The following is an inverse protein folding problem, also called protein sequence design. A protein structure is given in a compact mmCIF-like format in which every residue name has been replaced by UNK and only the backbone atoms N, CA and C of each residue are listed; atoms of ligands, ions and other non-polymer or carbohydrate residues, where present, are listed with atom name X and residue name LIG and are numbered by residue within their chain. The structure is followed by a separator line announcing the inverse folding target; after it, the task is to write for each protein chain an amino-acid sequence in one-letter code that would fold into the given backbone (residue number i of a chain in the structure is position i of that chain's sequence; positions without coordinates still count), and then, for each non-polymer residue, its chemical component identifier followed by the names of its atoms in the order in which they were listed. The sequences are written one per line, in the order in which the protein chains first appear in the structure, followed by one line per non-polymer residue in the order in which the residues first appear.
data_IF_783063621763
#
_entry.id   IF_783063621763
#
_cell.length_a   1.000
_cell.length_b   1.000
_cell.length_c   1.000
_cell.angle_alpha   90.00
_cell.angle_beta   90.00
_cell.angle_gamma   90.00
#
_symmetry.space_group_name_H-M   'P 1'
#
loop_
_entity.id
_entity.type
_entity.pdbx_description
1 polymer ?
#
# COMPACT_ATOMS: atom_id res chain seq x y z
N UNK A 1 -6.29 18.37 -6.40
CA UNK A 1 -5.28 18.23 -7.26
C UNK A 1 -3.62 19.03 -6.75
N UNK A 2 -3.86 19.86 -6.28
CA UNK A 2 -3.08 20.79 -5.35
C UNK A 2 -2.03 20.33 -4.46
N UNK A 3 -2.83 19.03 -3.65
CA UNK A 3 -1.76 18.37 -2.72
C UNK A 3 -1.24 16.72 -3.30
N UNK A 4 -1.49 16.51 -4.38
CA UNK A 4 -0.43 15.64 -5.23
C UNK A 4 0.91 16.33 -5.99
N UNK A 5 0.77 17.84 -6.20
CA UNK A 5 2.05 18.14 -7.50
C UNK A 5 2.80 18.65 -5.93
N UNK A 6 1.62 19.52 -5.20
CA UNK A 6 3.08 20.41 -3.92
C UNK A 6 2.90 19.52 -2.98
N UNK A 7 2.28 18.90 -2.26
CA UNK A 7 2.21 18.33 -1.11
C UNK A 7 4.11 17.77 -0.73
N UNK A 8 4.48 17.34 -1.86
CA UNK A 8 5.88 16.62 -1.11
C UNK A 8 6.88 17.80 -1.09
N UNK A 9 6.87 18.60 -1.42
CA UNK A 9 7.73 20.03 -0.67
C UNK A 9 7.32 20.70 0.61
N UNK A 10 5.79 20.52 0.92
CA UNK A 10 5.26 20.08 2.27
C UNK A 10 5.41 19.57 3.19
N UNK A 11 5.87 18.48 2.91
CA UNK A 11 5.97 17.13 4.00
C UNK A 11 4.24 16.72 3.51
N UNK A 12 3.85 16.70 2.37
CA UNK A 12 2.24 16.22 3.12
C UNK A 12 2.29 14.74 1.92
N UNK A 13 1.60 13.95 2.46
CA UNK A 13 1.63 12.52 2.30
C UNK A 13 0.37 12.30 1.50
N UNK A 14 -0.16 11.53 0.93
CA UNK A 14 -1.74 10.95 0.53
C UNK A 14 -1.84 9.42 0.02
N UNK A 15 -2.18 8.78 0.89
CA UNK A 15 -2.74 7.87 0.89
C UNK A 15 -4.42 7.15 0.27
N UNK A 16 -4.62 6.48 -0.73
CA UNK A 16 -5.87 5.93 -1.37
C UNK A 16 -5.72 4.57 -1.03
N UNK A 17 -7.22 4.14 -1.10
CA UNK A 17 -7.66 2.87 -0.98
C UNK A 17 -8.92 2.58 -1.53
N UNK A 18 -8.34 2.39 -3.09
CA UNK A 18 -9.58 1.81 -3.77
C UNK A 18 -9.82 0.82 -4.06
N UNK A 19 -11.10 0.62 -4.65
CA UNK A 19 -11.39 -0.83 -5.22
C UNK A 19 -11.17 -0.98 -6.70
N UNK A 20 -11.14 0.44 -7.39
CA UNK A 20 -11.27 0.10 -9.04
C UNK A 20 -9.96 0.99 -8.75
N UNK A 21 -9.49 1.13 -9.59
CA UNK A 21 -8.45 2.34 -9.93
C UNK A 21 -9.28 3.68 -10.55
N UNK A 22 -9.46 2.47 -11.92
CA UNK A 22 -10.09 2.77 -13.14
C UNK A 22 -11.44 3.86 -13.45
N UNK A 23 -12.07 4.14 -11.85
CA UNK A 23 -12.88 4.84 -11.59
C UNK A 23 -12.03 6.33 -10.91
N UNK A 24 -10.70 5.84 -10.41
CA UNK A 24 -10.12 7.46 -9.99
C UNK A 24 -9.59 7.76 -11.32
N UNK A 25 -9.55 9.63 -10.67
CA UNK A 25 -8.87 10.62 -11.46
C UNK A 25 -7.94 10.38 -11.98
N UNK A 26 -7.37 9.64 -13.01
CA UNK A 26 -5.97 9.53 -13.61
C UNK A 26 -4.82 10.54 -13.24
N UNK A 27 -4.42 11.15 -12.55
CA UNK A 27 -3.54 11.79 -12.02
C UNK A 27 -3.24 11.64 -10.71
N UNK A 28 -4.12 11.47 -10.37
CA UNK A 28 -3.83 10.87 -8.70
C UNK A 28 -3.26 9.39 -9.08
N UNK A 29 -3.79 8.23 -9.70
CA UNK A 29 -3.13 7.35 -9.92
C UNK A 29 -2.07 7.37 -10.49
N UNK A 30 -1.28 8.77 -11.69
CA UNK A 30 -0.20 8.49 -12.26
C UNK A 30 0.63 9.15 -11.13
N UNK A 31 0.35 9.87 -10.56
CA UNK A 31 1.32 10.40 -9.76
C UNK A 31 2.08 9.81 -8.21
N UNK A 32 0.98 8.76 -8.09
CA UNK A 32 1.62 8.15 -6.83
C UNK A 32 2.54 7.26 -7.34
N UNK A 33 3.49 7.63 -6.47
CA UNK A 33 5.09 6.68 -6.64
C UNK A 33 5.06 5.63 -5.76
N UNK A 34 4.11 5.10 -5.13
CA UNK A 34 4.09 3.57 -4.63
C UNK A 34 2.42 3.29 -4.71
N UNK A 35 2.34 1.90 -5.79
CA UNK A 35 1.22 1.24 -6.31
C UNK A 35 1.44 -0.10 -5.49
N UNK A 36 0.23 -0.51 -4.76
CA UNK A 36 0.18 -1.58 -4.29
C UNK A 36 -1.32 -2.36 -5.15
N UNK A 37 -1.41 -3.24 -5.60
CA UNK A 37 -2.20 -3.92 -5.95
C UNK A 37 -2.47 -5.12 -5.34
N UNK A 38 -3.88 -5.40 -4.85
CA UNK A 38 -4.77 -6.62 -4.68
C UNK A 38 -5.24 -7.90 -5.99
N UNK A 39 -6.08 -8.76 -5.54
CA UNK A 39 -6.57 -9.12 -6.63
C UNK A 39 -7.17 -8.34 -7.43
N UNK A 40 -7.10 -8.12 -9.10
CA UNK A 40 -7.60 -7.72 -10.01
C UNK A 40 -8.75 -8.23 -10.66
N UNK A 41 -10.00 -8.07 -11.34
CA UNK A 41 -10.87 -8.53 -12.42
C UNK A 41 -10.23 -8.55 -13.29
N UNK A 42 -10.55 -9.33 -14.25
CA UNK A 42 -9.58 -9.48 -15.61
C UNK A 42 -9.98 -8.32 -16.82
N UNK A 43 -11.41 -7.57 -16.20
CA UNK A 43 -11.33 -6.45 -17.39
C UNK A 43 -10.60 -4.82 -16.93
N UNK A 44 -10.53 -5.15 -15.52
CA UNK A 44 -9.78 -4.17 -14.60
C UNK A 44 -8.57 -4.50 -15.10
N UNK A 45 -7.81 -5.20 -14.74
CA UNK A 45 -6.46 -5.43 -15.22
C UNK A 45 -5.88 -5.26 -16.51
N UNK A 46 -7.18 -5.06 -17.64
CA UNK A 46 -6.29 -4.91 -18.88
C UNK A 46 -6.44 -2.97 -19.02
N UNK A 47 -7.04 -2.31 -18.07
CA UNK A 47 -6.96 -0.55 -18.10
C UNK A 47 -5.44 0.06 -18.18
N UNK A 48 -5.47 0.96 -18.74
CA UNK A 48 -4.42 1.74 -18.93
C UNK A 48 -3.67 2.39 -17.37
N UNK A 49 -4.63 2.25 -16.30
CA UNK A 49 -4.15 2.72 -14.68
C UNK A 49 -3.74 1.58 -14.35
N UNK A 50 -3.71 0.36 -14.78
CA UNK A 50 -2.45 -0.73 -14.76
C UNK A 50 -1.07 -0.60 -15.17
N UNK A 51 -0.88 0.20 -16.05
CA UNK A 51 0.23 0.12 -16.81
C UNK A 51 1.79 0.06 -16.49
N UNK A 52 1.63 0.36 -15.32
CA UNK A 52 2.80 0.47 -14.29
C UNK A 52 3.45 -0.97 -13.86
N UNK A 53 2.63 -2.18 -14.04
CA UNK A 53 2.30 -3.52 -14.17
C UNK A 53 3.02 -4.00 -15.39
N UNK A 54 3.55 -4.73 -15.77
CA UNK A 54 4.44 -5.67 -16.77
C UNK A 54 3.03 -5.98 -16.62
N UNK A 55 3.01 -7.10 -18.38
CA UNK A 55 1.87 -7.79 -18.85
C UNK A 55 1.67 -9.11 -17.80
N UNK A 56 2.64 -10.08 -17.48
CA UNK A 56 2.88 -10.76 -16.79
C UNK A 56 2.02 -10.70 -15.54
N UNK A 57 2.79 -9.80 -14.58
CA UNK A 57 1.86 -9.42 -13.50
C UNK A 57 0.60 -8.62 -13.46
N UNK A 58 0.09 -8.35 -14.24
CA UNK A 58 -1.18 -8.19 -14.92
C UNK A 58 -2.13 -9.30 -15.01
N UNK A 59 -1.54 -10.08 -15.41
CA UNK A 59 -2.43 -11.47 -15.79
C UNK A 59 -2.78 -12.14 -14.38
N UNK A 60 -1.31 -11.99 -13.98
CA UNK A 60 -0.73 -12.97 -12.17
C UNK A 60 -2.09 -11.88 -11.23
N UNK A 61 -2.00 -10.74 -11.42
CA UNK A 61 -3.42 -10.25 -10.47
C UNK A 61 -4.49 -10.94 -10.30
N UNK A 62 -5.00 -11.42 -11.70
CA UNK A 62 -6.55 -12.24 -11.72
C UNK A 62 -6.38 -12.71 -11.10
N UNK A 63 -5.22 -13.56 -10.60
CA UNK A 63 -5.41 -15.29 -9.94
C UNK A 63 -4.79 -15.42 -8.70
N UNK A 64 -4.37 -14.22 -8.24
CA UNK A 64 -3.34 -14.23 -7.09
C UNK A 64 -4.39 -14.00 -5.97
N UNK A 65 -4.13 -15.25 -4.92
CA UNK A 65 -4.53 -15.12 -3.61
C UNK A 65 -5.19 -14.49 -2.70
N UNK A 66 -6.29 -14.45 -2.28
CA UNK A 66 -6.57 -13.03 -1.10
C UNK A 66 -5.59 -12.94 -0.29
N UNK A 67 -4.80 -11.53 0.38
CA UNK A 67 -3.93 -11.67 1.07
C UNK A 67 -2.68 -11.19 0.25
N UNK A 68 -2.04 -11.66 -1.07
CA UNK A 68 -1.39 -11.23 -1.78
C UNK A 68 -1.49 -9.97 -2.56
N UNK A 69 -0.23 -9.27 -2.67
CA UNK A 69 -0.50 -8.29 -3.09
C UNK A 69 0.81 -7.75 -4.37
N UNK A 70 0.69 -6.85 -4.96
CA UNK A 70 1.62 -6.94 -5.90
C UNK A 70 2.60 -5.13 -5.83
N UNK A 71 3.65 -4.90 -4.92
CA UNK A 71 4.36 -3.48 -4.76
C UNK A 71 4.94 -3.52 -5.92
N UNK A 72 4.61 -1.92 -6.50
CA UNK A 72 5.98 -1.02 -7.56
C UNK A 72 5.86 -0.05 -6.95
N UNK A 73 7.08 0.46 -6.63
CA UNK A 73 8.15 1.22 -6.15
C UNK A 73 9.35 1.71 -7.07
N UNK A 74 9.23 3.21 -7.02
CA UNK A 74 10.69 4.01 -8.16
C UNK A 74 11.87 3.28 -8.11
N UNK A 75 12.64 3.23 -6.97
CA UNK A 75 13.59 2.20 -6.69
C UNK A 75 14.16 0.74 -6.69
N UNK A 76 13.05 -0.05 -7.52
CA UNK A 76 12.98 -1.39 -7.76
C UNK A 76 12.21 -1.34 -9.39
N UNK A 77 13.09 -1.77 -10.17
CA UNK A 77 12.38 -1.70 -11.43
C UNK A 77 11.49 -3.09 -11.21
N UNK A 78 11.18 -3.82 -10.61
CA UNK A 78 10.10 -5.22 -10.97
C UNK A 78 9.33 -5.24 -9.33
N UNK A 79 7.97 -5.44 -9.83
CA UNK A 79 6.90 -5.55 -8.59
C UNK A 79 7.39 -6.66 -7.95
N UNK A 80 7.44 -6.63 -6.39
CA UNK A 80 7.06 -6.94 -5.74
C UNK A 80 5.86 -7.63 -4.98
N UNK A 81 6.07 -9.12 -4.42
CA UNK A 81 5.06 -10.36 -3.99
C UNK A 81 5.37 -10.15 -2.82
N UNK A 82 3.81 -9.53 -2.13
CA UNK A 82 3.91 -8.80 -0.98
C UNK A 82 2.58 -10.24 -0.09
N UNK A 83 2.83 -10.71 1.03
CA UNK A 83 1.55 -10.91 1.58
C UNK A 83 1.14 -10.05 2.81
N UNK A 84 -0.48 -9.92 2.62
CA UNK A 84 -1.22 -9.24 3.87
C UNK A 84 -1.63 -9.94 4.61
N UNK A 85 -1.70 -9.62 6.14
CA UNK A 85 -1.16 -8.64 6.64
C UNK A 85 0.33 -9.57 6.44
N UNK A 86 1.68 -8.71 6.73
CA UNK A 86 2.83 -8.89 6.67
C UNK A 86 3.20 -7.91 7.33
N UNK A 87 4.60 -7.89 8.49
CA UNK A 87 4.69 -8.07 9.85
C UNK A 87 4.89 -6.28 10.22
N UNK A 88 4.48 -6.20 11.41
CA UNK A 88 4.05 -6.31 12.78
C UNK A 88 3.46 -5.36 13.45
N UNK A 89 1.93 -5.47 13.00
CA UNK A 89 0.66 -4.29 13.87
C UNK A 89 0.08 -5.69 13.86
N UNK A 90 -0.32 -6.06 15.11
CA UNK A 90 -1.60 -6.62 15.15
C UNK A 90 -2.90 -6.62 15.13
N UNK A 91 -3.89 -7.21 14.17
CA UNK A 91 -4.78 -6.21 14.00
C UNK A 91 -5.87 -6.54 14.41
N UNK A 92 -5.72 -7.51 15.59
CA UNK A 92 -6.49 -7.55 16.75
C UNK A 92 -5.82 -7.54 18.02
N UNK A 93 -5.70 -7.11 19.44
CA UNK A 93 -4.91 -7.18 20.14
C UNK A 93 -4.71 -8.66 21.04
N UNK A 94 -5.48 -9.65 20.61
CA UNK A 94 -6.07 -11.12 20.97
C UNK A 94 -4.61 -12.12 19.67
N UNK A 95 -4.21 -10.93 18.78
CA UNK A 95 -3.20 -11.79 17.34
C UNK A 95 -1.65 -10.72 17.92
N UNK A 96 -1.22 -10.06 18.68
CA UNK A 96 -0.01 -9.33 18.94
C UNK A 96 0.61 -10.58 19.51
N UNK A 97 1.85 -10.69 18.67
CA UNK A 97 3.03 -11.48 19.40
C UNK A 97 3.76 -11.10 20.72
N UNK A 98 4.45 -11.81 21.05
CA UNK A 98 5.33 -10.73 22.31
C UNK A 98 6.36 -9.75 21.75
N UNK A 99 6.50 -8.44 22.13
CA UNK A 99 7.47 -7.35 21.66
C UNK A 99 8.71 -8.40 21.69
N UNK A 100 9.17 -8.23 20.50
CA UNK A 100 10.77 -8.97 20.13
C UNK A 100 11.59 -7.99 21.06
N UNK A 101 11.44 -6.84 21.40
CA UNK A 101 12.53 -6.12 22.29
C UNK A 101 11.81 -5.39 23.16
N UNK A 102 10.68 -6.26 24.12
CA UNK A 102 10.19 -5.80 25.43
C UNK A 102 10.84 -6.66 26.54
N UNK A 103 12.27 -5.92 26.49
CA UNK A 103 12.52 -5.88 28.43
C UNK A 103 11.62 -5.24 29.13
N UNK A 104 10.47 -5.96 30.03
CA UNK A 104 9.68 -5.96 31.28
C UNK A 104 9.43 -4.52 31.17
N UNK A 105 9.36 -3.62 30.20
CA UNK A 105 8.73 -1.93 30.86
C UNK A 105 8.24 -1.86 29.23
N UNK A 106 7.13 -1.47 28.94
CA UNK A 106 6.59 -0.87 27.66
C UNK A 106 6.92 0.54 28.06
N UNK A 107 7.58 1.50 27.56
CA UNK A 107 7.47 2.70 27.27
C UNK A 107 7.29 3.50 26.29
N UNK A 108 5.59 3.55 26.58
CA UNK A 108 4.89 4.25 25.28
C UNK A 108 5.78 5.16 24.64
N UNK A 109 5.83 5.11 23.50
CA UNK A 109 6.54 5.72 22.49
C UNK A 109 5.98 7.24 22.36
N UNK A 110 4.89 7.18 22.46
CA UNK A 110 3.99 8.17 22.22
C UNK A 110 3.37 9.10 23.43
N UNK A 111 3.36 8.51 24.97
CA UNK A 111 3.34 8.73 25.87
C UNK A 111 3.52 10.76 26.09
N UNK A 112 4.71 10.69 25.09
CA UNK A 112 4.93 12.56 25.31
C UNK A 112 4.27 13.59 24.31
N UNK A 113 3.31 12.73 23.72
CA UNK A 113 2.43 13.76 22.80
C UNK A 113 1.23 13.93 23.88
N UNK A 114 0.97 15.29 23.74
CA UNK A 114 -0.18 16.02 24.63
C UNK A 114 -1.14 15.36 23.73
N UNK A 115 -2.17 14.86 24.79
CA UNK A 115 -3.67 14.41 24.33
C UNK A 115 -4.81 15.63 24.03
N UNK A 116 -5.50 15.84 22.81
CA UNK A 116 -6.62 16.40 22.10
C UNK A 116 -7.78 16.53 23.10
#
# INVERSE_FOLDING_TARGET
LDVAERGRSLGIILIGAQQTASEVERRIVANSAIRVVGRLDAAEATRGEYGFLPQVQRQRATIIKPGTMLLSQPEIPVPLMVQFPFPAWATRAAEAGANPTATDHPDDPFSTFPKL
#
